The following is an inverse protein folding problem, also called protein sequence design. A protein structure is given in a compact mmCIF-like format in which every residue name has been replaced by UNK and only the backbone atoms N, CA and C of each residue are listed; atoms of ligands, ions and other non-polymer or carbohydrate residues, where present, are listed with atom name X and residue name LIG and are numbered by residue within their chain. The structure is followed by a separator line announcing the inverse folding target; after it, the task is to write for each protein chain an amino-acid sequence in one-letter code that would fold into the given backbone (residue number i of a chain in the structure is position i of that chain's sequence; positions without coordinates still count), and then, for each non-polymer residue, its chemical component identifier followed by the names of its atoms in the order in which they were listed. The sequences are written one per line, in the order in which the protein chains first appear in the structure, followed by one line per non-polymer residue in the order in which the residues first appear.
data_IF_123857484469
#
_entry.id   IF_123857484469
#
_cell.length_a   1.000
_cell.length_b   1.000
_cell.length_c   1.000
_cell.angle_alpha   90.00
_cell.angle_beta   90.00
_cell.angle_gamma   90.00
#
_symmetry.space_group_name_H-M   'P 1'
#
loop_
_entity.id
_entity.type
_entity.pdbx_description
1 polymer ?
#
# COMPACT_ATOMS: atom_id res chain seq x y z
N UNK A 1 0.60 -17.14 3.10
CA UNK A 1 -0.23 -16.91 2.00
C UNK A 1 -0.04 -17.86 1.33
N UNK A 2 -1.31 -18.35 0.42
CA UNK A 2 -1.52 -19.75 -0.20
C UNK A 2 -1.22 -19.43 -1.33
N UNK A 3 -0.99 -20.71 -2.46
CA UNK A 3 -0.07 -20.67 -3.69
C UNK A 3 -1.24 -19.57 -4.47
N UNK A 4 -2.15 -19.44 -4.24
CA UNK A 4 -3.44 -18.76 -4.77
C UNK A 4 -3.26 -16.52 -4.46
N UNK A 5 -2.45 -16.68 -3.36
CA UNK A 5 -2.91 -15.46 -2.38
C UNK A 5 -2.99 -13.87 -3.90
N UNK A 6 -3.60 -13.38 -4.42
CA UNK A 6 -3.38 -12.12 -4.93
C UNK A 6 -2.94 -10.88 -4.34
N UNK A 7 -2.59 -9.69 -4.68
CA UNK A 7 -1.53 -8.72 -3.92
C UNK A 7 -1.89 -7.61 -5.10
N UNK A 8 -2.41 -6.82 -3.97
CA UNK A 8 -2.03 -5.03 -4.65
C UNK A 8 -1.22 -4.06 -3.90
N UNK A 9 -0.80 -3.52 -4.02
CA UNK A 9 -0.02 -2.26 -3.46
C UNK A 9 -0.03 -1.51 -3.91
N UNK A 10 -0.12 -0.19 -3.11
CA UNK A 10 0.20 1.63 -2.94
C UNK A 10 1.46 1.39 -2.71
N UNK A 11 2.68 2.00 -3.49
CA UNK A 11 4.13 2.30 -3.61
C UNK A 11 4.80 1.22 -3.49
N UNK A 12 5.84 1.18 -4.74
CA UNK A 12 6.58 -0.29 -4.88
C UNK A 12 7.92 -0.02 -3.78
N UNK A 13 8.65 -1.06 -3.81
CA UNK A 13 9.97 -1.39 -3.37
C UNK A 13 10.32 -2.59 -2.45
N UNK A 14 11.05 -2.74 -1.14
CA UNK A 14 11.62 -3.66 -1.20
C UNK A 14 10.04 -5.33 -0.13
N UNK A 15 8.95 -4.12 0.12
CA UNK A 15 7.94 -5.22 0.14
C UNK A 15 7.73 -5.50 -0.97
N UNK A 16 7.48 -4.86 -2.15
CA UNK A 16 7.05 -5.71 -3.22
C UNK A 16 7.63 -6.68 -3.82
N UNK A 17 9.23 -6.86 -3.33
CA UNK A 17 10.27 -8.22 -3.75
C UNK A 17 9.84 -9.32 -2.78
N UNK A 18 9.28 -8.72 -1.66
CA UNK A 18 9.09 -9.82 -0.28
C UNK A 18 7.75 -10.45 -0.72
N UNK A 19 7.16 -9.92 -0.81
CA UNK A 19 5.56 -10.52 -1.28
C UNK A 19 5.39 -11.35 -3.01
N UNK A 20 6.36 -10.37 -3.74
CA UNK A 20 6.66 -11.52 -4.75
C UNK A 20 6.97 -12.88 -5.14
N UNK A 21 7.89 -13.43 -3.98
CA UNK A 21 8.28 -14.33 -2.99
C UNK A 21 7.32 -15.37 -2.50
N UNK A 22 6.16 -14.52 -2.41
CA UNK A 22 5.17 -15.64 -1.51
C UNK A 22 4.14 -15.40 -1.99
N UNK A 23 3.33 -14.84 -3.08
CA UNK A 23 2.16 -14.29 -3.52
C UNK A 23 1.87 -14.81 -4.97
N UNK A 24 0.74 -15.55 -5.75
CA UNK A 24 0.40 -15.72 -6.86
C UNK A 24 0.58 -14.85 -7.49
N UNK A 25 0.26 -13.41 -7.45
CA UNK A 25 0.55 -12.22 -8.51
C UNK A 25 0.60 -11.14 -7.35
N UNK A 26 1.56 -10.32 -7.66
CA UNK A 26 1.56 -8.97 -7.13
C UNK A 26 1.30 -7.80 -8.00
N UNK A 27 0.58 -7.02 -7.85
CA UNK A 27 0.36 -5.49 -8.79
C UNK A 27 0.60 -4.39 -7.94
N UNK A 28 1.22 -3.16 -8.50
CA UNK A 28 2.20 -2.09 -7.51
C UNK A 28 2.16 -1.12 -7.98
N UNK A 29 1.73 -0.29 -7.93
CA UNK A 29 1.69 1.33 -8.16
C UNK A 29 2.66 2.51 -7.45
N UNK A 30 3.32 3.00 -8.18
CA UNK A 30 4.32 3.71 -7.96
C UNK A 30 4.26 5.49 -8.48
N UNK A 31 4.52 6.68 -7.97
CA UNK A 31 4.21 7.82 -8.42
C UNK A 31 5.86 8.32 -8.59
N UNK A 32 6.88 7.71 -8.10
CA UNK A 32 8.17 8.23 -8.47
C UNK A 32 8.98 7.40 -9.62
N UNK A 33 9.20 7.55 -10.70
CA UNK A 33 9.98 6.85 -12.07
C UNK A 33 11.05 6.30 -11.48
N UNK A 34 11.99 7.20 -11.04
CA UNK A 34 13.53 6.88 -10.38
C UNK A 34 13.61 5.00 -9.63
N UNK A 35 12.43 6.12 -8.58
CA UNK A 35 12.24 4.91 -7.14
C UNK A 35 11.70 3.28 -8.49
N UNK A 36 11.17 3.42 -9.13
CA UNK A 36 10.02 2.61 -9.69
C UNK A 36 11.32 1.58 -11.13
N UNK A 37 12.10 2.49 -11.46
CA UNK A 37 13.43 1.75 -12.04
C UNK A 37 13.94 1.01 -11.57
N UNK A 38 14.32 1.24 -9.86
CA UNK A 38 15.03 0.36 -9.24
C UNK A 38 14.50 -0.81 -8.90
N UNK A 39 12.90 -0.40 -8.49
CA UNK A 39 12.53 -1.80 -7.96
C UNK A 39 12.32 -2.82 -9.31
N UNK A 40 12.07 -2.55 -10.37
CA UNK A 40 12.08 -3.28 -11.56
C UNK A 40 13.70 -4.04 -11.60
N UNK A 41 14.75 -2.75 -11.66
CA UNK A 41 15.87 -3.71 -12.21
C UNK A 41 16.55 -4.95 -10.60
N UNK A 42 15.80 -4.37 -9.55
CA UNK A 42 15.94 -5.26 -8.54
C UNK A 42 15.19 -6.85 -8.64
N UNK A 43 13.76 -6.97 -9.21
CA UNK A 43 13.17 -7.68 -9.31
C UNK A 43 13.48 -8.46 -10.16
N UNK A 44 14.07 -7.59 -11.57
CA UNK A 44 14.95 -8.46 -13.04
C UNK A 44 16.16 -9.58 -12.51
N UNK A 45 17.08 -8.65 -11.25
CA UNK A 45 18.41 -9.42 -10.90
C UNK A 45 17.90 -10.81 -10.04
N UNK A 46 16.42 -10.17 -9.20
CA UNK A 46 15.68 -11.49 -8.66
C UNK A 46 15.36 -12.73 -9.28
N UNK A 47 15.31 -12.66 -10.70
CA UNK A 47 14.13 -13.35 -11.11
C UNK A 47 12.92 -13.51 -11.29
N UNK A 48 12.56 -12.52 -10.15
CA UNK A 48 10.87 -12.35 -10.00
C UNK A 48 10.15 -11.96 -11.13
N UNK A 49 8.93 -13.02 -11.84
CA UNK A 49 8.27 -12.41 -13.17
C UNK A 49 6.52 -12.04 -12.64
N UNK A 50 6.50 -12.39 -11.47
CA UNK A 50 5.05 -12.27 -10.99
C UNK A 50 4.41 -11.09 -10.53
N UNK A 51 5.27 -10.05 -10.91
CA UNK A 51 5.04 -8.66 -10.56
C UNK A 51 4.50 -7.57 -11.56
N UNK A 52 3.62 -7.22 -11.49
CA UNK A 52 2.98 -6.17 -12.26
C UNK A 52 3.09 -4.60 -11.95
N UNK A 53 4.09 -4.03 -12.52
CA UNK A 53 4.13 -2.64 -11.71
C UNK A 53 3.72 -1.39 -12.57
N UNK A 54 3.19 -0.27 -11.99
CA UNK A 54 2.25 0.21 -12.67
C UNK A 54 2.93 1.64 -12.32
N UNK A 55 3.75 2.63 -13.45
CA UNK A 55 3.94 4.11 -12.86
C UNK A 55 2.74 5.36 -13.09
N UNK A 56 2.04 5.73 -12.40
CA UNK A 56 0.87 6.67 -12.20
C UNK A 56 1.20 7.76 -11.11
N UNK A 57 2.06 8.83 -12.12
CA UNK A 57 2.33 10.14 -11.26
C UNK A 57 1.12 10.76 -11.08
N UNK A 58 1.38 11.17 -9.47
CA UNK A 58 0.56 12.27 -8.94
C UNK A 58 1.19 13.17 -8.32
N UNK A 59 0.40 14.21 -8.49
CA UNK A 59 1.30 15.42 -7.10
C UNK A 59 0.71 14.97 -5.75
N UNK A 60 1.58 14.49 -4.95
CA UNK A 60 0.67 14.93 -3.50
C UNK A 60 0.79 15.86 -2.83
N UNK A 61 1.74 16.91 -3.10
CA UNK A 61 1.55 18.07 -2.81
C UNK A 61 -0.18 18.94 -2.30
N UNK A 62 -0.56 18.39 -3.35
CA UNK A 62 -2.02 18.64 -3.39
C UNK A 62 -3.21 17.67 -3.38
N UNK A 63 -3.71 17.21 -3.18
CA UNK A 63 -4.49 15.70 -3.44
C UNK A 63 -5.68 16.06 -4.02
N UNK A 64 -6.43 17.50 -4.41
CA UNK A 64 -7.40 18.00 -5.83
C UNK A 64 -7.55 16.65 -6.43
N UNK A 65 -8.75 16.38 -6.79
CA UNK A 65 -8.34 15.11 -7.72
C UNK A 65 -8.08 13.71 -7.57
N UNK A 66 -7.28 13.54 -6.45
CA UNK A 66 -6.75 12.65 -5.90
C UNK A 66 -7.51 10.88 -6.30
N UNK A 67 -8.68 11.01 -5.82
CA UNK A 67 -10.02 9.86 -5.76
C UNK A 67 -10.31 10.08 -7.17
N UNK A 68 -9.65 10.73 -8.15
CA UNK A 68 -10.15 10.16 -9.87
C UNK A 68 -8.67 10.36 -10.15
N UNK A 69 -7.90 9.94 -9.92
CA UNK A 69 -6.25 9.60 -10.25
C UNK A 69 -6.30 8.63 -10.97
N UNK A 70 -5.67 8.29 -11.92
CA UNK A 70 -5.15 6.93 -12.19
C UNK A 70 -4.19 6.09 -11.06
N UNK A 71 -3.46 6.86 -10.48
CA UNK A 71 -2.78 6.11 -8.85
C UNK A 71 -4.01 5.58 -8.20
N UNK A 72 -4.40 6.44 -7.86
CA UNK A 72 -5.48 5.77 -6.85
C UNK A 72 -6.67 4.44 -7.15
N UNK A 73 -6.96 4.91 -8.72
CA UNK A 73 -8.02 3.90 -8.97
C UNK A 73 -7.06 2.55 -10.04
N UNK A 74 -5.89 2.82 -9.97
CA UNK A 74 -5.41 1.48 -10.16
C UNK A 74 -5.77 0.35 -9.69
N UNK A 75 -5.86 0.45 -8.22
CA UNK A 75 -6.86 -1.00 -7.57
C UNK A 75 -8.24 -0.58 -8.08
N UNK A 76 -8.41 -1.51 -8.92
CA UNK A 76 -9.90 -1.72 -9.58
C UNK A 76 -10.39 -3.02 -9.47
N UNK A 77 -9.89 -3.99 -9.03
CA UNK A 77 -10.70 -4.94 -8.81
C UNK A 77 -10.07 -6.02 -7.30
N UNK A 78 -10.87 -6.75 -6.83
CA UNK A 78 -10.26 -7.80 -5.84
C UNK A 78 -8.94 -8.35 -5.65
N UNK A 79 -8.56 -8.05 -4.27
CA UNK A 79 -7.39 -8.58 -4.02
C UNK A 79 -7.25 -9.71 -2.47
N UNK A 80 -6.35 -10.65 -2.63
CA UNK A 80 -6.73 -10.99 -1.03
C UNK A 80 -6.09 -10.61 -0.16
N UNK A 81 -5.19 -9.60 -0.61
CA UNK A 81 -4.25 -8.61 0.03
C UNK A 81 -3.81 -7.68 -0.42
N UNK A 82 -4.14 -6.57 0.36
CA UNK A 82 -3.65 -4.98 -0.15
C UNK A 82 -2.85 -3.95 0.65
N UNK A 83 -1.99 -3.60 -0.14
CA UNK A 83 -0.72 -3.02 1.17
C UNK A 83 -1.00 -1.82 0.87
N UNK A 84 -1.11 -0.88 1.82
CA UNK A 84 -0.73 0.82 1.50
C UNK A 84 0.14 1.26 2.46
N UNK A 85 1.49 1.54 1.58
CA UNK A 85 3.08 1.98 1.93
C UNK A 85 3.35 2.97 0.66
N UNK A 86 2.22 3.57 -0.09
CA UNK A 86 2.68 5.00 -0.64
C UNK A 86 3.11 5.93 -0.21
N UNK A 87 2.97 7.30 -0.89
CA UNK A 87 3.12 8.60 -0.49
C UNK A 87 2.31 9.22 0.97
N UNK A 88 3.39 9.35 2.00
CA UNK A 88 3.14 9.44 3.70
C UNK A 88 2.91 10.75 3.73
N UNK A 89 3.37 11.68 3.33
CA UNK A 89 3.09 13.18 3.22
C UNK A 89 2.18 13.76 3.73
N UNK A 90 1.98 14.40 4.37
CA UNK A 90 1.19 15.50 4.94
C UNK A 90 1.49 17.19 4.59
N UNK A 91 1.03 17.81 3.49
CA UNK A 91 1.60 18.82 3.48
C UNK A 91 0.64 20.11 3.86
N UNK A 92 0.92 21.37 4.06
CA UNK A 92 0.31 22.36 5.01
C UNK A 92 -1.08 22.86 3.90
N UNK A 93 -1.90 22.18 5.63
CA UNK A 93 -3.51 22.85 5.12
C UNK A 93 -4.29 21.72 4.78
N UNK A 94 -3.78 19.75 4.59
CA UNK A 94 -4.69 18.77 4.40
C UNK A 94 -4.70 18.64 5.43
N UNK A 95 -5.83 18.56 5.85
CA UNK A 95 -6.87 17.44 6.62
C UNK A 95 -6.63 15.34 6.78
N UNK A 96 -6.44 15.23 5.48
CA UNK A 96 -6.08 13.82 4.85
C UNK A 96 -5.08 13.55 4.36
N UNK A 97 -4.64 12.71 4.28
CA UNK A 97 -3.48 11.86 4.01
C UNK A 97 -3.82 11.24 2.13
N UNK A 98 -3.08 10.95 1.54
CA UNK A 98 -2.90 10.14 0.02
C UNK A 98 -3.40 8.30 0.93
N UNK A 99 -2.65 7.82 1.75
CA UNK A 99 -2.93 6.87 2.75
C UNK A 99 -3.94 6.52 3.11
N UNK A 100 -4.51 7.69 3.72
CA UNK A 100 -6.22 7.87 4.07
C UNK A 100 -6.99 7.35 3.16
N UNK A 101 -6.96 8.34 2.04
CA UNK A 101 -8.14 7.87 1.06
C UNK A 101 -7.45 6.43 0.43
N UNK A 102 -5.97 6.40 0.18
CA UNK A 102 -6.07 4.53 -0.57
C UNK A 102 -6.60 3.60 0.30
N UNK A 103 -6.35 3.87 2.00
CA UNK A 103 -7.29 2.76 3.07
C UNK A 103 -8.41 2.55 2.72
N UNK A 104 -9.33 3.48 2.41
CA UNK A 104 -10.61 3.80 2.20
C UNK A 104 -11.07 3.12 1.20
N UNK A 105 -10.17 3.69 -0.05
CA UNK A 105 -10.87 2.68 -1.44
C UNK A 105 -10.07 1.43 -1.21
N UNK A 106 -9.28 1.25 -0.43
CA UNK A 106 -9.33 -0.44 -0.56
C UNK A 106 -9.82 -1.59 0.50
N UNK A 107 -10.87 -0.92 0.99
CA UNK A 107 -12.03 -1.25 1.59
C UNK A 107 -13.04 -1.95 0.78
N UNK A 108 -13.29 -1.53 -0.22
CA UNK A 108 -14.23 -1.93 -1.63
C UNK A 108 -13.45 -3.12 -2.31
N UNK A 109 -12.13 -2.90 -2.38
CA UNK A 109 -11.49 -4.03 -3.15
C UNK A 109 -10.77 -5.39 -2.97
N UNK A 110 -10.43 -5.22 -0.99
CA UNK A 110 -10.63 -6.19 0.23
C UNK A 110 -11.66 -7.76 -0.24
N UNK A 111 -10.83 -8.54 -0.83
CA UNK A 111 -11.56 -9.68 -0.91
C UNK A 111 -12.52 -10.25 0.61
N UNK A 112 -13.91 -11.02 0.63
CA UNK A 112 -14.00 -11.64 1.99
C UNK A 112 -13.00 -12.44 2.83
N UNK A 113 -12.55 -12.62 3.89
CA UNK A 113 -11.41 -12.79 4.37
C UNK A 113 -10.11 -12.43 4.32
N UNK A 114 -9.56 -11.17 3.17
CA UNK A 114 -8.64 -10.81 3.03
C UNK A 114 -8.16 -9.70 3.95
N UNK A 115 -7.04 -9.11 3.43
CA UNK A 115 -6.23 -8.40 5.01
C UNK A 115 -5.92 -7.11 3.91
N UNK A 116 -6.55 -5.92 4.57
CA UNK A 116 -5.43 -4.52 4.31
C UNK A 116 -4.11 -4.21 5.17
N UNK A 117 -3.06 -4.01 4.68
CA UNK A 117 -1.88 -3.94 5.76
C UNK A 117 -1.47 -2.49 5.36
N UNK A 118 -1.41 -1.66 6.92
CA UNK A 118 -1.26 -0.41 6.39
C UNK A 118 0.33 0.07 7.06
N UNK A 119 1.08 0.12 6.49
CA UNK A 119 2.66 0.26 7.09
C UNK A 119 2.71 2.49 8.01
N UNK A 120 3.13 2.42 9.00
CA UNK A 120 3.36 3.58 9.89
C UNK A 120 2.30 4.23 10.16
N UNK A 121 1.33 3.21 10.26
CA UNK A 121 -0.44 3.51 10.76
C UNK A 121 -0.55 4.28 11.94
N UNK A 122 0.72 4.47 12.98
CA UNK A 122 0.51 5.49 13.92
C UNK A 122 0.26 7.19 13.34
N UNK A 123 0.63 7.15 12.23
CA UNK A 123 0.79 8.84 11.77
C UNK A 123 -0.91 8.93 11.56
N UNK A 124 -1.58 7.55 11.52
CA UNK A 124 -3.53 8.07 10.48
C UNK A 124 -4.10 7.31 11.69
N UNK A 125 -3.87 7.68 13.04
CA UNK A 125 -5.47 6.89 13.78
C UNK A 125 -6.29 7.07 13.37
N UNK A 126 -7.13 8.37 12.18
CA UNK A 126 -8.26 7.54 11.68
C UNK A 126 -8.75 7.05 10.78
N UNK A 127 -7.40 6.02 10.44
CA UNK A 127 -7.68 4.62 9.50
C UNK A 127 -8.60 3.53 10.25
N UNK A 128 -7.84 3.56 12.05
CA UNK A 128 -8.32 2.95 12.94
C UNK A 128 -9.95 3.09 13.00
N UNK A 129 -10.74 4.37 13.13
CA UNK A 129 -11.76 4.63 13.05
C UNK A 129 -12.86 4.42 11.77
N UNK A 130 -12.07 4.65 10.76
CA UNK A 130 -12.74 4.38 9.43
C UNK A 130 -13.05 3.06 9.01
N UNK A 131 -12.44 1.89 9.50
CA UNK A 131 -11.97 0.54 9.00
C UNK A 131 -13.58 0.01 9.61
N UNK A 132 -13.86 -0.88 8.72
CA UNK A 132 -15.45 -1.74 8.07
C UNK A 132 -14.57 -3.66 8.61
N UNK A 133 -13.15 -3.68 8.86
CA UNK A 133 -12.61 -4.81 9.81
C UNK A 133 -13.45 -5.51 10.35
N UNK A 134 -13.21 -7.04 10.24
CA UNK A 134 -13.76 -7.87 11.70
C UNK A 134 -12.56 -7.83 12.30
N UNK A 135 -10.96 -7.72 12.17
CA UNK A 135 -10.62 -7.41 13.63
C UNK A 135 -9.28 -6.81 12.56
N UNK A 136 -8.68 -5.88 13.79
CA UNK A 136 -7.76 -5.17 14.07
C UNK A 136 -6.74 -5.53 14.61
N UNK A 137 -5.41 -5.51 14.11
CA UNK A 137 -4.23 -6.24 14.80
C UNK A 137 -2.73 -5.04 14.28
N UNK A 138 -2.62 -4.55 15.93
CA UNK A 138 -1.37 -3.74 15.47
C UNK A 138 -0.26 -4.39 16.25
N UNK A 139 0.61 -4.02 14.73
CA UNK A 139 2.20 -4.16 15.32
C UNK A 139 2.90 -3.20 15.80
N UNK A 140 3.42 -2.80 17.05
CA UNK A 140 4.47 -1.85 17.02
C UNK A 140 5.97 -2.32 17.32
N UNK A 141 6.91 -1.85 16.99
CA UNK A 141 8.40 -1.78 16.65
C UNK A 141 9.03 -0.06 17.37
N UNK A 142 10.17 -0.28 17.47
CA UNK A 142 11.26 0.19 17.47
C UNK A 142 11.53 0.98 15.73
N UNK A 143 10.97 2.01 15.25
CA UNK A 143 11.60 2.14 13.70
C UNK A 143 13.06 2.28 13.66
N UNK A 144 13.37 1.44 12.48
CA UNK A 144 14.70 1.58 12.52
C UNK A 144 14.79 2.97 11.62
N UNK A 145 13.90 2.84 10.20
CA UNK A 145 13.72 4.34 9.71
C UNK A 145 13.32 5.47 10.49
N UNK A 146 12.49 5.59 11.53
CA UNK A 146 12.42 6.43 11.85
C UNK A 146 12.35 7.24 13.74
N UNK A 147 12.77 7.87 14.31
CA UNK A 147 12.93 7.89 16.06
C UNK A 147 11.33 7.70 16.41
N UNK A 148 11.13 6.66 17.45
CA UNK A 148 10.33 6.36 17.98
C UNK A 148 9.49 4.87 18.02
N UNK A 149 8.73 4.47 18.47
CA UNK A 149 7.66 3.80 18.14
C UNK A 149 6.79 4.12 16.95
N UNK A 150 6.99 2.76 16.26
CA UNK A 150 6.63 2.89 14.65
C UNK A 150 5.36 1.82 14.96
N UNK A 151 4.38 1.55 14.40
CA UNK A 151 3.01 0.78 13.81
C UNK A 151 2.80 0.78 12.78
N UNK A 152 2.67 -0.70 12.72
CA UNK A 152 1.74 -1.38 10.98
C UNK A 152 0.98 -1.81 11.54
N UNK A 153 -0.70 -1.47 10.76
CA UNK A 153 -2.05 -2.17 11.02
C UNK A 153 -2.28 -3.27 10.13
N UNK A 154 -2.84 -4.31 10.79
CA UNK A 154 -3.44 -5.04 9.92
C UNK A 154 -4.78 -5.57 10.12
N UNK A 155 -5.88 -4.98 8.95
CA UNK A 155 -6.95 -5.04 9.31
C UNK A 155 -7.65 -6.20 8.51
N UNK A 156 -8.44 -7.11 9.22
CA UNK A 156 -8.84 -8.65 8.20
C UNK A 156 -10.23 -8.28 8.77
N UNK A 157 -10.33 -8.68 7.17
CA UNK A 157 -12.05 -8.35 6.54
C UNK A 157 -12.91 -9.39 6.67
#
# INVERSE_FOLDING_TARGET
MTSETTVFEYGTGGSTLFLAKRAFSVESVEDDEAWLGKTQATLDESDLKNVNLHFEPFDFSCLDGFEQSSYMNKLSRPHDLIVVDGQDHYHFGQTLSARTLCFRHAQDFVRQGGTIVVDDSWRYPEIRESTSCQKLVVHESTGPGRKGVTSTDLHYY
#
